data_IF_403324266315
#
_entry.id   IF_403324266315
#
_cell.length_a   1.000
_cell.length_b   1.000
_cell.length_c   1.000
_cell.angle_alpha   90.00
_cell.angle_beta   90.00
_cell.angle_gamma   90.00
#
_symmetry.space_group_name_H-M   'P 1'
#
loop_
_entity.id
_entity.type
_entity.pdbx_description
1 polymer ?
#
# COMPACT_ATOMS: atom_id res chain seq x y z
N UNK A 1 -31.44 24.82 -8.76
CA UNK A 1 -30.95 23.30 -9.05
C UNK A 1 -29.28 23.63 -9.35
N UNK A 2 -29.04 22.55 -7.91
CA UNK A 2 -27.63 22.43 -7.89
C UNK A 2 -27.31 20.85 -8.39
N UNK A 3 -26.67 21.21 -9.73
CA UNK A 3 -26.35 19.93 -10.33
C UNK A 3 -24.93 19.69 -9.66
N UNK A 4 -25.74 18.15 -9.06
CA UNK A 4 -24.79 17.30 -8.13
C UNK A 4 -23.53 17.30 -8.98
N UNK A 5 -22.50 17.38 -8.33
CA UNK A 5 -20.98 17.06 -8.63
C UNK A 5 -20.87 15.82 -8.73
N UNK A 6 -20.44 15.17 -9.92
CA UNK A 6 -20.70 13.66 -10.82
C UNK A 6 -19.52 12.92 -8.83
N UNK A 7 -19.87 11.36 -9.15
CA UNK A 7 -18.72 10.82 -8.30
C UNK A 7 -17.58 10.54 -8.60
N UNK A 8 -17.13 10.91 -9.53
CA UNK A 8 -15.83 11.19 -10.06
C UNK A 8 -14.99 12.38 -9.73
N UNK A 9 -15.72 13.55 -9.64
CA UNK A 9 -15.37 14.88 -9.35
C UNK A 9 -14.56 14.60 -7.90
N UNK A 10 -15.81 14.44 -7.08
CA UNK A 10 -15.79 13.66 -5.53
C UNK A 10 -14.37 13.32 -5.27
N UNK A 11 -13.98 12.31 -6.15
CA UNK A 11 -13.04 11.50 -6.24
C UNK A 11 -11.31 12.04 -6.63
N UNK A 12 -11.74 12.74 -7.77
CA UNK A 12 -10.19 13.65 -8.06
C UNK A 12 -10.05 14.66 -6.88
N UNK A 13 -10.94 15.26 -6.69
CA UNK A 13 -10.48 16.44 -5.54
C UNK A 13 -10.11 15.59 -4.18
N UNK A 14 -10.04 14.43 -3.83
CA UNK A 14 -10.26 13.90 -2.74
C UNK A 14 -8.42 13.57 -3.14
N UNK A 15 -8.28 12.86 -4.05
CA UNK A 15 -7.02 12.31 -4.44
C UNK A 15 -6.05 13.31 -4.57
N UNK A 16 -6.28 14.62 -4.82
CA UNK A 16 -5.13 15.36 -4.99
C UNK A 16 -5.26 16.38 -3.63
N UNK A 17 -6.60 16.22 -2.73
CA UNK A 17 -6.00 16.89 -1.43
C UNK A 17 -4.92 15.86 -0.59
N UNK A 18 -5.01 14.43 -0.72
CA UNK A 18 -4.05 13.72 0.33
C UNK A 18 -2.89 13.87 -0.58
N UNK A 19 -2.20 14.25 -1.98
CA UNK A 19 -1.29 14.59 -2.22
C UNK A 19 -0.68 15.99 -1.96
N UNK A 20 -1.35 16.91 -1.57
CA UNK A 20 -1.38 17.89 -1.32
C UNK A 20 -0.66 18.05 0.95
N UNK A 21 -1.70 17.33 1.01
CA UNK A 21 -1.72 17.09 2.51
C UNK A 21 -0.05 16.71 3.03
N UNK A 22 -0.07 15.30 2.03
CA UNK A 22 1.29 14.53 2.13
C UNK A 22 2.39 15.37 2.32
N UNK A 23 2.35 16.72 1.54
CA UNK A 23 3.31 17.49 1.19
C UNK A 23 3.75 18.76 1.96
N UNK A 24 2.43 19.16 2.45
CA UNK A 24 2.28 20.31 3.46
C UNK A 24 2.52 19.85 4.76
N UNK A 25 1.06 18.52 5.32
CA UNK A 25 1.87 18.31 6.61
C UNK A 25 2.82 17.41 6.90
N UNK A 26 3.48 17.86 8.73
CA UNK A 26 3.82 16.45 9.08
C UNK A 26 3.20 15.38 9.57
N UNK A 27 2.53 14.88 8.47
CA UNK A 27 2.14 13.73 8.86
C UNK A 27 2.94 12.17 9.16
N UNK A 28 4.12 12.46 8.49
CA UNK A 28 5.32 11.33 10.02
C UNK A 28 5.12 10.99 10.75
N UNK A 29 5.39 10.09 11.38
CA UNK A 29 5.42 9.62 13.18
C UNK A 29 6.12 10.50 13.74
N UNK A 30 5.83 11.46 14.57
CA UNK A 30 6.12 12.07 15.42
C UNK A 30 7.56 11.41 16.55
N UNK A 31 8.61 11.94 16.66
CA UNK A 31 9.18 11.54 17.53
C UNK A 31 8.54 10.75 18.99
N UNK A 32 8.19 9.86 18.74
CA UNK A 32 7.92 9.32 20.32
C UNK A 32 8.27 9.21 21.25
N UNK A 33 8.20 9.27 22.54
CA UNK A 33 9.18 8.87 23.88
C UNK A 33 9.63 7.30 23.42
N UNK A 34 11.07 7.11 23.38
CA UNK A 34 11.72 5.83 23.87
C UNK A 34 10.82 4.73 24.02
N UNK A 35 9.92 4.78 25.43
CA UNK A 35 9.37 3.66 25.95
C UNK A 35 7.95 3.66 24.99
N UNK A 36 7.81 4.33 23.87
CA UNK A 36 6.91 3.22 22.74
C UNK A 36 7.36 2.39 22.20
N UNK A 37 7.90 1.29 22.65
CA UNK A 37 8.65 0.38 22.09
C UNK A 37 8.17 -0.53 20.68
N UNK A 38 6.64 -0.39 20.77
CA UNK A 38 5.83 -1.59 20.18
C UNK A 38 6.08 -0.97 18.47
N UNK A 39 7.34 0.51 18.00
CA UNK A 39 7.34 0.67 16.56
C UNK A 39 8.73 0.88 16.41
N UNK A 40 9.79 0.52 17.10
CA UNK A 40 11.05 0.16 16.99
C UNK A 40 11.28 -1.01 16.40
N UNK A 41 12.94 -0.90 15.43
CA UNK A 41 13.30 -2.50 15.76
C UNK A 41 13.71 -2.43 17.38
N UNK A 42 13.61 -3.57 17.83
CA UNK A 42 14.10 -4.22 19.30
C UNK A 42 15.42 -4.22 18.88
N UNK A 43 16.42 -3.85 19.82
CA UNK A 43 17.82 -4.20 20.13
C UNK A 43 17.86 -5.56 20.79
N UNK A 44 18.11 -6.70 20.49
CA UNK A 44 17.97 -7.94 21.50
C UNK A 44 19.52 -8.48 21.38
N UNK A 45 20.64 -8.11 22.18
CA UNK A 45 22.53 -8.34 21.60
C UNK A 45 22.22 -9.13 22.55
N UNK A 46 21.18 -9.64 23.17
CA UNK A 46 21.58 -11.19 23.60
C UNK A 46 21.61 -12.82 22.52
N UNK A 47 20.26 -12.12 22.09
CA UNK A 47 19.77 -13.34 20.93
C UNK A 47 20.49 -13.26 20.07
N UNK A 48 21.09 -12.45 19.34
CA UNK A 48 21.92 -12.80 18.24
C UNK A 48 23.93 -12.78 18.27
N UNK A 49 24.55 -13.26 17.79
CA UNK A 49 25.95 -13.18 17.92
C UNK A 49 26.85 -11.54 16.92
N UNK A 50 27.35 -11.37 17.39
CA UNK A 50 28.02 -10.00 16.60
C UNK A 50 27.81 -10.61 14.94
N UNK A 51 27.54 -9.39 14.06
CA UNK A 51 27.57 -9.74 12.62
C UNK A 51 28.93 -9.85 12.42
N UNK A 52 29.24 -10.83 11.30
CA UNK A 52 30.45 -10.59 10.71
C UNK A 52 30.12 -10.19 9.16
N UNK A 53 30.12 -8.70 9.80
CA UNK A 53 30.48 -7.66 8.59
C UNK A 53 31.19 -8.57 7.20
N UNK A 54 32.24 -8.23 7.12
CA UNK A 54 33.20 -9.47 6.35
C UNK A 54 31.91 -10.50 5.41
N UNK A 55 31.52 -11.72 6.26
CA UNK A 55 30.83 -12.32 5.73
C UNK A 55 29.29 -12.08 4.88
N UNK A 56 28.65 -10.91 5.95
CA UNK A 56 27.72 -10.39 5.92
C UNK A 56 28.04 -9.38 4.19
N UNK A 57 28.84 -8.68 4.20
CA UNK A 57 29.15 -8.40 2.48
C UNK A 57 29.58 -9.33 1.46
N UNK A 58 30.29 -10.43 1.77
CA UNK A 58 30.41 -11.12 0.81
C UNK A 58 29.34 -11.94 0.42
N UNK A 59 28.37 -12.11 1.57
CA UNK A 59 26.95 -12.47 1.18
C UNK A 59 25.94 -11.61 0.44
N UNK A 60 26.24 -10.20 0.96
CA UNK A 60 25.57 -9.02 0.12
C UNK A 60 25.54 -8.75 -1.36
N UNK A 61 26.74 -9.40 -1.72
CA UNK A 61 27.26 -9.46 -3.15
C UNK A 61 25.85 -9.82 -4.12
N UNK A 62 24.97 -10.85 -3.04
CA UNK A 62 23.63 -11.32 -3.35
C UNK A 62 22.48 -10.77 -3.15
N UNK A 63 21.80 -10.20 -4.35
CA UNK A 63 20.49 -9.53 -4.12
C UNK A 63 19.93 -10.00 -3.51
N UNK A 64 18.98 -9.25 -2.66
CA UNK A 64 17.99 -9.60 -1.82
C UNK A 64 17.04 -9.95 -2.86
N UNK A 65 16.67 -11.31 -2.20
CA UNK A 65 15.19 -11.67 -3.27
C UNK A 65 13.85 -11.61 -2.31
N UNK A 66 12.78 -11.32 -2.55
CA UNK A 66 11.46 -11.28 -2.34
C UNK A 66 10.69 -11.02 -4.06
N UNK A 67 9.69 -11.99 -3.80
CA UNK A 67 8.36 -12.29 -4.85
C UNK A 67 9.34 -12.80 -6.05
N UNK A 68 10.18 -13.67 -5.95
CA UNK A 68 11.05 -14.24 -7.43
C UNK A 68 11.64 -12.94 -8.04
N UNK A 69 11.52 -12.14 -7.24
CA UNK A 69 12.45 -10.60 -8.04
C UNK A 69 13.46 -10.26 -7.07
N UNK A 70 15.19 -9.69 -7.62
CA UNK A 70 16.30 -9.60 -7.17
C UNK A 70 15.91 -8.12 -6.66
N UNK A 71 16.61 -7.36 -5.50
CA UNK A 71 16.69 -6.01 -5.22
C UNK A 71 18.44 -5.84 -5.12
N UNK A 72 18.74 -4.26 -5.48
CA UNK A 72 20.35 -4.10 -5.24
C UNK A 72 20.00 -3.66 -3.30
N UNK A 73 18.53 -3.28 -2.46
CA UNK A 73 18.79 -3.27 -1.36
C UNK A 73 17.49 -3.61 -0.73
N UNK A 74 17.26 -3.76 0.62
CA UNK A 74 16.20 -4.55 1.38
C UNK A 74 14.89 -3.30 1.32
N UNK A 75 14.83 -2.78 0.58
CA UNK A 75 13.74 -1.48 0.36
C UNK A 75 12.83 -1.18 -0.79
N UNK A 76 11.95 -1.02 -0.63
CA UNK A 76 11.05 -0.93 -2.05
C UNK A 76 10.52 0.36 -1.63
N UNK A 77 9.71 1.42 -3.10
CA UNK A 77 8.82 2.16 -3.10
C UNK A 77 7.53 1.96 -2.26
N UNK A 78 6.66 2.71 -1.44
CA UNK A 78 5.79 1.87 -0.80
C UNK A 78 4.51 2.63 -1.32
N UNK A 79 2.91 1.87 -1.17
CA UNK A 79 2.22 2.25 -2.29
C UNK A 79 1.47 4.20 -1.30
N UNK A 80 1.59 5.06 -2.49
CA UNK A 80 1.50 6.10 -1.94
C UNK A 80 0.45 6.52 -3.19
N UNK A 81 0.81 6.92 -4.05
CA UNK A 81 -0.07 8.11 -5.21
C UNK A 81 -0.78 6.54 -5.93
N UNK A 82 -2.03 7.01 -5.92
CA UNK A 82 -3.47 6.86 -6.95
C UNK A 82 -2.95 7.59 -8.17
N UNK A 83 -4.50 7.27 -8.95
CA UNK A 83 -4.50 8.19 -10.55
C UNK A 83 -5.33 9.24 -10.48
N UNK A 84 -4.70 10.69 -10.35
CA UNK A 84 -4.99 12.25 -10.47
C UNK A 84 -3.96 12.64 -11.09
N UNK A 85 -4.59 14.00 -12.26
CA UNK A 85 -3.73 14.87 -12.03
C UNK A 85 -1.94 14.48 -12.01
N UNK A 86 -1.44 14.98 -10.99
CA UNK A 86 0.22 15.09 -10.65
C UNK A 86 0.59 13.82 -10.51
N UNK A 87 -0.40 12.75 -10.15
CA UNK A 87 0.20 11.12 -9.34
C UNK A 87 0.82 10.56 -11.32
N UNK A 88 0.27 10.89 -12.23
CA UNK A 88 0.88 9.99 -13.48
C UNK A 88 2.18 10.51 -13.14
N UNK A 89 2.93 11.81 -13.36
CA UNK A 89 4.38 11.80 -13.02
C UNK A 89 5.11 11.83 -11.88
N UNK A 90 4.17 11.81 -10.95
CA UNK A 90 4.91 11.18 -9.82
C UNK A 90 5.27 9.91 -10.06
N UNK A 91 4.28 8.98 -10.24
CA UNK A 91 4.43 7.20 -10.51
C UNK A 91 5.07 6.97 -11.27
N UNK A 92 5.83 8.08 -12.57
CA UNK A 92 7.03 7.40 -13.55
C UNK A 92 7.86 7.93 -12.94
N UNK A 93 8.27 9.14 -12.24
CA UNK A 93 9.22 9.43 -11.91
C UNK A 93 9.82 8.07 -10.68
N UNK A 94 9.03 8.09 -9.56
CA UNK A 94 9.00 6.51 -8.80
C UNK A 94 9.47 5.35 -9.35
N UNK A 95 8.78 4.72 -10.57
CA UNK A 95 9.37 3.97 -11.63
C UNK A 95 10.08 3.53 -12.55
N UNK A 96 10.72 5.04 -13.01
CA UNK A 96 12.40 5.27 -12.80
C UNK A 96 13.52 5.18 -11.73
N UNK A 97 13.26 5.60 -10.65
CA UNK A 97 13.85 5.31 -9.31
C UNK A 97 14.11 4.08 -9.19
N UNK A 98 13.00 3.21 -9.25
CA UNK A 98 12.93 1.39 -9.11
C UNK A 98 13.73 1.12 -9.85
N UNK A 99 13.23 1.33 -11.22
CA UNK A 99 14.48 0.25 -12.31
C UNK A 99 15.74 0.95 -12.41
N UNK A 100 16.05 1.71 -12.02
CA UNK A 100 17.71 2.76 -12.02
C UNK A 100 18.17 1.62 -10.77
N UNK A 101 17.68 1.93 -9.28
CA UNK A 101 18.27 1.79 -8.33
C UNK A 101 18.09 0.13 -7.67
N UNK A 102 17.38 -0.48 -8.60
CA UNK A 102 17.14 -2.01 -8.50
C UNK A 102 16.01 -2.18 -7.23
N UNK A 103 14.86 -1.22 -7.47
CA UNK A 103 14.00 -1.53 -6.01
C UNK A 103 12.58 -2.07 -6.52
N UNK A 104 11.76 -2.45 -5.89
CA UNK A 104 10.69 -2.45 -5.76
C UNK A 104 9.44 -1.62 -5.99
N UNK A 105 8.11 -1.94 -6.33
CA UNK A 105 7.38 -0.19 -6.20
C UNK A 105 5.91 -1.00 -6.21
N UNK A 106 5.11 -0.98 -4.84
CA UNK A 106 3.58 -0.72 -5.12
C UNK A 106 2.98 0.79 -5.44
N UNK A 107 1.97 0.63 -5.88
CA UNK A 107 1.19 1.51 -6.73
C UNK A 107 0.23 2.00 -5.70
N UNK A 108 -0.06 2.99 -5.73
CA UNK A 108 -1.26 3.93 -4.91
C UNK A 108 -2.39 3.35 -5.07
N UNK A 109 -3.96 3.46 -4.28
CA UNK A 109 -4.71 2.46 -4.65
C UNK A 109 -5.25 2.53 -5.94
N UNK A 110 -5.23 1.67 -6.78
CA UNK A 110 -5.61 1.34 -8.04
C UNK A 110 -7.25 1.50 -8.12
N UNK A 111 -8.22 1.81 -7.43
CA UNK A 111 -9.55 2.30 -7.07
C UNK A 111 -10.10 2.73 -8.14
N UNK A 112 -9.45 3.51 -8.87
CA UNK A 112 -10.19 4.64 -10.08
C UNK A 112 -10.49 3.60 -11.29
N UNK A 113 -9.14 2.49 -11.78
CA UNK A 113 -9.67 2.05 -12.61
C UNK A 113 -10.51 0.50 -12.99
N UNK A 114 -11.02 0.32 -11.30
CA UNK A 114 -12.40 -0.35 -10.96
C UNK A 114 -13.42 0.09 -11.97
N UNK A 115 -13.47 2.06 -12.24
CA UNK A 115 -14.90 2.32 -12.63
C UNK A 115 -14.20 2.66 -14.06
N UNK A 116 -13.37 3.49 -14.53
CA UNK A 116 -13.48 3.57 -15.95
C UNK A 116 -11.37 3.50 -16.18
N UNK A 117 -11.31 3.92 -16.81
CA UNK A 117 -9.62 3.88 -17.92
C UNK A 117 -9.01 5.14 -17.91
N UNK A 118 -9.92 6.07 -17.85
CA UNK A 118 -9.32 7.34 -17.82
C UNK A 118 -7.84 7.34 -17.06
N UNK A 119 -7.55 7.14 -16.10
CA UNK A 119 -6.25 7.28 -15.52
C UNK A 119 -5.27 5.79 -15.80
N UNK A 120 -6.00 5.24 -16.52
CA UNK A 120 -5.00 3.81 -17.00
C UNK A 120 -3.42 4.19 -16.81
N UNK A 121 -3.00 5.39 -17.54
CA UNK A 121 -1.78 5.27 -17.70
C UNK A 121 -0.93 5.83 -16.88
N UNK A 122 -1.41 6.07 -15.69
CA UNK A 122 -1.06 7.02 -14.29
C UNK A 122 -0.46 5.40 -13.17
N UNK A 123 -1.19 4.49 -13.84
CA UNK A 123 -0.70 3.04 -13.14
C UNK A 123 0.20 2.03 -14.19
N UNK A 124 0.04 2.34 -15.48
CA UNK A 124 0.55 1.53 -16.21
C UNK A 124 2.18 1.93 -16.50
N UNK A 125 2.85 1.49 -15.37
CA UNK A 125 4.68 1.68 -15.51
C UNK A 125 5.13 0.69 -16.06
N UNK A 126 4.65 -0.56 -15.87
CA UNK A 126 5.55 -1.55 -16.43
C UNK A 126 6.46 -1.74 -17.15
N UNK A 127 6.09 -0.77 -18.49
CA UNK A 127 7.42 -0.56 -19.41
C UNK A 127 8.70 0.45 -18.87
N UNK A 128 8.28 1.42 -17.82
CA UNK A 128 9.37 2.07 -17.13
C UNK A 128 9.99 1.25 -16.14
N UNK A 129 9.41 0.31 -15.19
CA UNK A 129 10.10 0.20 -14.24
C UNK A 129 10.89 -1.22 -14.60
N UNK A 130 10.18 -1.69 -15.99
CA UNK A 130 10.97 -3.32 -15.77
C UNK A 130 10.35 -4.58 -15.76
N UNK A 131 10.79 -5.90 -16.38
CA UNK A 131 10.21 -6.86 -16.16
C UNK A 131 10.88 -7.37 -14.57
N UNK A 132 12.09 -6.86 -14.54
CA UNK A 132 12.99 -7.60 -13.30
C UNK A 132 12.71 -6.80 -11.98
N UNK A 133 11.82 -6.23 -12.14
CA UNK A 133 11.21 -5.92 -10.75
C UNK A 133 10.03 -5.93 -10.24
N UNK A 134 10.07 -5.89 -8.95
CA UNK A 134 8.83 -6.12 -8.29
C UNK A 134 8.09 -5.23 -8.35
N UNK A 135 6.85 -4.90 -9.03
CA UNK A 135 5.89 -4.42 -8.85
C UNK A 135 4.26 -4.55 -8.63
N UNK A 136 3.68 -3.92 -8.00
CA UNK A 136 2.43 -4.18 -7.25
C UNK A 136 1.47 -3.68 -7.44
N UNK A 137 0.18 -4.15 -7.94
CA UNK A 137 -0.89 -3.52 -7.92
C UNK A 137 -1.22 -2.98 -6.41
N UNK A 138 -2.43 -2.29 -6.21
CA UNK A 138 -2.64 -2.22 -4.77
C UNK A 138 -4.87 -1.44 -4.93
N UNK A 139 -5.36 -2.60 -3.87
CA UNK A 139 -6.87 -2.31 -3.41
C UNK A 139 -7.16 -1.99 -2.20
N UNK A 140 -7.82 -1.17 -1.73
CA UNK A 140 -8.42 -1.05 -0.63
C UNK A 140 -9.25 -2.42 -0.07
N UNK A 141 -9.48 -2.88 0.89
CA UNK A 141 -10.35 -4.19 1.50
C UNK A 141 -11.36 -4.05 1.58
N UNK A 142 -12.18 -2.33 1.38
CA UNK A 142 -13.72 -2.27 1.30
C UNK A 142 -13.86 -2.28 0.02
N UNK A 143 -13.10 -2.30 -1.03
CA UNK A 143 -13.56 -2.49 -2.77
C UNK A 143 -13.29 -4.00 -2.91
N UNK A 144 -12.54 -5.19 -2.11
CA UNK A 144 -12.63 -6.29 -2.36
C UNK A 144 -13.70 -6.77 -1.86
N UNK A 145 -14.62 -6.49 -0.40
CA UNK A 145 -15.55 -6.63 0.51
C UNK A 145 -16.78 -6.25 -1.07
N UNK A 146 -16.92 -5.42 -1.41
CA UNK A 146 -18.07 -5.01 -1.75
C UNK A 146 -17.83 -6.08 -3.30
N UNK A 147 -16.80 -6.31 -4.15
CA UNK A 147 -16.78 -7.05 -4.99
C UNK A 147 -16.97 -8.47 -4.67
N UNK A 148 -16.54 -8.52 -3.59
CA UNK A 148 -16.88 -10.06 -3.50
C UNK A 148 -18.45 -9.93 -3.23
N UNK A 149 -19.22 -9.35 -2.33
CA UNK A 149 -20.65 -9.06 -2.40
C UNK A 149 -21.55 -9.43 -3.84
N UNK A 150 -20.45 -8.31 -4.40
CA UNK A 150 -21.07 -8.10 -5.85
C UNK A 150 -21.02 -9.26 -6.92
N UNK A 151 -20.25 -10.78 -6.60
CA UNK A 151 -19.59 -11.47 -7.30
C UNK A 151 -18.98 -10.82 -8.56
N UNK A 152 -18.35 -9.59 -8.51
CA UNK A 152 -17.49 -9.32 -8.95
C UNK A 152 -15.73 -9.18 -9.12
N UNK A 153 -15.90 -10.05 -8.28
CA UNK A 153 -14.01 -10.33 -7.85
C UNK A 153 -13.19 -10.46 -8.87
N UNK A 154 -13.25 -11.02 -10.13
CA UNK A 154 -12.89 -10.96 -11.25
C UNK A 154 -12.33 -9.66 -12.00
N UNK A 155 -13.04 -8.32 -11.62
CA UNK A 155 -12.31 -7.31 -12.01
C UNK A 155 -10.89 -7.31 -11.22
N UNK A 156 -10.87 -7.71 -10.16
CA UNK A 156 -9.48 -6.99 -9.77
C UNK A 156 -8.19 -8.15 -10.18
N UNK A 157 -8.82 -9.29 -10.48
CA UNK A 157 -7.87 -9.91 -11.35
C UNK A 157 -7.72 -9.87 -13.06
N UNK A 158 -8.43 -9.07 -13.25
CA UNK A 158 -8.15 -8.76 -14.68
C UNK A 158 -7.27 -6.89 -14.43
N UNK A 159 -7.52 -6.58 -13.87
CA UNK A 159 -6.58 -5.04 -13.33
C UNK A 159 -5.11 -5.47 -12.76
N UNK A 160 -4.90 -6.42 -12.19
CA UNK A 160 -3.62 -7.08 -11.79
C UNK A 160 -3.17 -7.65 -13.10
N UNK A 161 -3.79 -8.23 -13.99
CA UNK A 161 -3.26 -8.61 -15.49
C UNK A 161 -2.78 -7.45 -16.33
N UNK A 162 -4.03 -6.67 -16.67
CA UNK A 162 -3.67 -5.77 -17.27
C UNK A 162 -2.10 -4.58 -16.88
N UNK A 163 -2.24 -4.29 -15.58
CA UNK A 163 -1.01 -3.50 -14.98
C UNK A 163 0.38 -4.78 -15.54
N UNK A 164 -0.01 -5.84 -15.80
CA UNK A 164 1.10 -6.59 -15.18
C UNK A 164 1.92 -6.69 -14.15
N UNK A 165 1.23 -7.13 -12.98
CA UNK A 165 1.71 -6.50 -11.96
C UNK A 165 1.43 -8.02 -11.63
N UNK A 166 3.09 -8.10 -10.75
CA UNK A 166 3.51 -9.48 -10.15
C UNK A 166 2.84 -9.93 -8.78
N UNK A 167 2.14 -8.65 -8.37
CA UNK A 167 1.22 -9.23 -7.33
C UNK A 167 -0.44 -8.28 -7.10
N UNK A 168 -0.10 -8.69 -5.56
CA UNK A 168 -1.26 -7.49 -5.00
C UNK A 168 -1.06 -7.15 -3.83
N UNK A 169 -1.14 -5.90 -3.54
CA UNK A 169 -1.47 -4.80 -1.92
C UNK A 169 -2.71 -4.76 -1.65
N UNK A 170 -3.04 -5.11 -0.83
CA UNK A 170 -4.57 -5.52 0.19
C UNK A 170 -4.66 -4.41 0.72
N UNK A 171 -5.01 -2.75 1.46
CA UNK A 171 -4.48 -2.06 2.12
C UNK A 171 -5.72 -2.14 3.06
N UNK A 172 -5.68 -2.34 4.36
CA UNK A 172 -6.61 -2.34 5.41
C UNK A 172 -6.68 -1.19 6.20
N UNK A 173 -7.93 -0.17 6.16
CA UNK A 173 -7.63 1.32 6.44
C UNK A 173 -8.61 1.53 6.76
N UNK A 174 -9.40 0.92 7.86
CA UNK A 174 -10.62 1.09 8.53
C UNK A 174 -10.54 2.37 9.45
N UNK A 175 -9.88 2.95 9.80
CA UNK A 175 -9.35 4.14 10.44
C UNK A 175 -9.29 5.08 9.59
N UNK A 176 -8.36 5.00 8.53
CA UNK A 176 -8.66 6.34 7.63
C UNK A 176 -10.32 6.56 6.92
N UNK A 177 -10.79 5.18 6.51
CA UNK A 177 -12.34 5.27 6.18
C UNK A 177 -13.12 5.67 7.01
N UNK A 178 -13.44 5.04 8.32
CA UNK A 178 -13.92 6.11 9.44
C UNK A 178 -13.72 7.85 9.43
N UNK A 179 -12.73 8.42 9.19
CA UNK A 179 -12.47 10.03 9.85
C UNK A 179 -12.48 10.60 8.30
N UNK A 180 -12.68 9.75 7.07
CA UNK A 180 -12.37 10.57 5.50
C UNK A 180 -14.08 10.83 5.46
N UNK A 181 -15.01 11.62 5.26
CA UNK A 181 -16.05 11.97 5.02
C UNK A 181 -17.11 11.23 3.86
N UNK A 182 -16.27 10.58 2.67
CA UNK A 182 -16.63 10.15 1.83
C UNK A 182 -16.01 8.81 2.00
N UNK A 183 -15.42 8.43 3.01
CA UNK A 183 -15.43 7.21 3.44
C UNK A 183 -15.95 5.89 2.75
N UNK A 184 -15.41 4.75 2.68
CA UNK A 184 -16.30 3.74 2.42
C UNK A 184 -16.62 2.68 3.32
N UNK A 185 -17.41 2.28 3.93
CA UNK A 185 -18.45 1.73 5.04
C UNK A 185 -17.97 0.08 5.10
N UNK A 186 -16.40 -0.57 5.92
CA UNK A 186 -17.07 -1.58 6.19
C UNK A 186 -17.08 -2.34 6.83
N UNK A 187 -18.21 -3.51 6.72
CA UNK A 187 -18.90 -4.02 7.20
C UNK A 187 -18.33 -5.26 7.71
N UNK A 188 -17.94 -6.14 7.45
CA UNK A 188 -17.08 -7.63 7.48
C UNK A 188 -16.24 -7.41 8.47
N UNK A 189 -15.50 -7.97 9.36
CA UNK A 189 -14.15 -8.32 9.83
C UNK A 189 -13.43 -8.19 8.49
N UNK A 190 -12.36 -7.45 8.26
CA UNK A 190 -11.30 -7.62 7.56
C UNK A 190 -10.55 -8.86 6.95
N UNK A 191 -10.70 -9.88 8.33
CA UNK A 191 -9.85 -11.35 7.92
C UNK A 191 -10.69 -12.03 7.21
N UNK A 192 -11.83 -11.92 7.68
CA UNK A 192 -12.98 -12.81 6.47
C UNK A 192 -13.29 -12.73 5.23
N UNK A 193 -12.82 -11.38 4.91
CA UNK A 193 -12.92 -10.68 3.54
C UNK A 193 -11.28 -11.35 2.91
N UNK A 194 -10.05 -10.83 3.38
CA UNK A 194 -9.32 -11.76 2.98
C UNK A 194 -9.28 -13.52 2.98
N UNK A 195 -9.61 -14.04 3.63
CA UNK A 195 -9.85 -15.60 4.06
C UNK A 195 -11.00 -16.21 2.57
N UNK A 196 -11.54 -15.29 1.95
CA UNK A 196 -12.56 -15.03 1.41
C UNK A 196 -12.12 -15.09 -0.06
N UNK A 197 -11.43 -13.83 -0.15
CA UNK A 197 -10.52 -13.53 -1.36
C UNK A 197 -9.05 -14.67 -1.75
N UNK A 198 -8.47 -14.55 -0.73
CA UNK A 198 -7.47 -15.26 -0.56
C UNK A 198 -7.69 -16.97 -1.69
N UNK A 199 -8.94 -17.58 -1.43
CA UNK A 199 -9.45 -18.80 -1.98
C UNK A 199 -9.21 -18.90 -3.19
N UNK A 200 -9.22 -18.05 -4.17
CA UNK A 200 -9.12 -17.90 -5.69
C UNK A 200 -7.66 -16.75 -5.81
N UNK A 201 -7.44 -15.73 -4.94
CA UNK A 201 -6.26 -15.17 -5.20
C UNK A 201 -5.01 -16.11 -6.24
N UNK A 202 -4.74 -15.85 -7.50
CA UNK A 202 -4.19 -16.38 -8.98
C UNK A 202 -2.49 -16.13 -8.55
N UNK A 203 -2.32 -14.82 -7.80
CA UNK A 203 -1.00 -13.91 -7.64
C UNK A 203 -0.53 -13.84 -6.29
N UNK A 204 0.65 -13.67 -5.84
CA UNK A 204 1.22 -13.49 -4.37
C UNK A 204 0.11 -11.85 -4.08
N UNK A 205 -0.15 -12.36 -2.91
CA UNK A 205 -1.30 -11.42 -1.67
C UNK A 205 0.07 -10.59 -0.95
N UNK A 206 0.16 -9.08 -0.34
CA UNK A 206 0.59 -8.51 0.58
C UNK A 206 -0.73 -7.78 1.05
N UNK A 207 -0.82 -7.88 2.02
CA UNK A 207 -1.86 -7.27 3.71
C UNK A 207 -0.90 -5.81 3.97
N UNK A 208 -1.28 -4.91 3.63
CA UNK A 208 -0.52 -3.25 4.26
C UNK A 208 -1.62 -2.98 4.72
N UNK A 209 -1.35 -2.34 6.05
CA UNK A 209 -1.85 -1.30 6.96
C UNK A 209 -1.43 0.60 6.40
N UNK A 210 -1.85 1.22 6.99
CA UNK A 210 -1.69 2.74 6.48
C UNK A 210 -1.55 3.81 7.42
N UNK A 211 -0.18 3.38 8.53
CA UNK A 211 -0.03 4.23 9.25
C UNK A 211 -0.25 4.43 10.38
N UNK A 212 -1.28 3.36 11.06
CA UNK A 212 -1.23 3.07 12.42
C UNK A 212 -0.53 1.71 12.84
N UNK A 213 -0.29 0.66 12.08
CA UNK A 213 0.09 -0.63 12.79
C UNK A 213 -0.62 -1.38 12.96
N UNK A 214 -0.12 -3.07 13.40
CA UNK A 214 -0.86 -3.57 13.57
C UNK A 214 -0.83 -4.67 14.79
N UNK A 215 -1.70 -4.38 15.12
CA UNK A 215 -1.44 -4.84 17.02
C UNK A 215 -1.00 -6.89 16.72
N UNK A 216 -0.60 -7.02 18.00
CA UNK A 216 0.09 -8.78 18.07
C UNK A 216 -1.30 -10.00 17.59
N UNK A 217 -2.23 -9.58 17.99
CA UNK A 217 -3.61 -10.22 17.39
C UNK A 217 -4.28 -10.32 15.98
N UNK A 218 -3.91 -8.87 15.44
CA UNK A 218 -4.11 -8.83 13.87
C UNK A 218 -2.91 -9.72 13.09
N UNK A 219 -2.00 -9.77 13.57
CA UNK A 219 -0.64 -10.24 13.25
C UNK A 219 -1.07 -11.43 13.22
N UNK A 220 -0.96 -12.55 14.56
CA UNK A 220 -1.17 -13.83 14.60
C UNK A 220 -2.53 -14.34 13.58
N UNK A 221 -3.34 -13.35 13.61
CA UNK A 221 -4.29 -13.74 12.75
C UNK A 221 -4.13 -14.02 10.72
N UNK A 222 -3.37 -13.05 10.23
CA UNK A 222 -2.52 -12.50 9.25
C UNK A 222 -1.69 -13.96 8.72
N UNK A 223 -0.77 -14.33 9.64
CA UNK A 223 -0.04 -15.20 9.82
C UNK A 223 -0.15 -16.31 9.76
N UNK A 224 -1.77 -17.01 9.58
CA UNK A 224 -2.59 -18.11 9.04
C UNK A 224 -2.98 -18.08 7.97
N UNK A 225 -3.18 -16.98 7.65
CA UNK A 225 -3.77 -17.02 5.82
C UNK A 225 -2.16 -17.32 5.07
N UNK A 226 -2.58 -17.66 3.57
CA UNK A 226 -1.80 -17.71 2.41
C UNK A 226 -1.26 -16.15 1.93
N UNK A 227 -0.68 -15.56 2.89
CA UNK A 227 0.43 -14.28 2.61
C UNK A 227 1.47 -14.15 2.10
N UNK A 228 1.87 -13.76 0.65
CA UNK A 228 3.34 -13.50 0.14
C UNK A 228 4.10 -12.23 1.31
N UNK A 229 3.51 -11.67 2.06
CA UNK A 229 4.21 -10.37 3.20
C UNK A 229 2.98 -9.56 3.89
N UNK A 230 3.12 -9.46 5.08
CA UNK A 230 2.57 -8.27 6.08
C UNK A 230 3.41 -7.35 6.22
N UNK A 231 3.08 -5.64 5.15
CA UNK A 231 3.58 -4.67 5.73
C UNK A 231 3.44 -3.56 6.64
N UNK A 232 3.31 -3.72 7.47
CA UNK A 232 2.78 -2.92 9.27
C UNK A 232 2.57 -1.56 8.54
N UNK A 233 3.04 -1.01 8.03
CA UNK A 233 2.85 0.59 7.77
C UNK A 233 2.81 1.28 9.06
N UNK A 234 3.79 0.87 9.89
CA UNK A 234 3.55 1.25 11.63
C UNK A 234 4.38 2.73 11.56
N UNK A 235 5.51 2.97 12.12
CA UNK A 235 6.25 4.05 12.47
C UNK A 235 7.20 4.70 10.96
N UNK A 236 7.48 5.73 10.52
CA UNK A 236 8.23 7.02 9.80
C UNK A 236 8.11 6.71 8.85
N UNK A 237 6.65 6.88 8.31
CA UNK A 237 6.07 6.73 7.03
C UNK A 237 4.76 7.88 7.03
N UNK A 238 4.24 8.16 6.13
CA UNK A 238 2.40 8.76 5.76
C UNK A 238 1.71 8.20 6.29
N UNK A 239 0.83 9.21 7.66
CA UNK A 239 -0.21 8.65 8.63
C UNK A 239 -1.54 8.82 8.05
N UNK A 240 -2.00 8.19 7.03
CA UNK A 240 -3.17 8.31 6.35
C UNK A 240 -4.35 8.40 7.36
N UNK A 241 -4.64 8.38 8.49
CA UNK A 241 -5.70 8.43 9.14
C UNK A 241 -5.36 10.19 9.78
N UNK A 242 -4.23 10.30 9.74
CA UNK A 242 -3.97 11.79 10.21
C UNK A 242 -4.17 12.76 9.18
N UNK A 243 -3.90 12.28 7.94
CA UNK A 243 -3.99 12.91 6.64
C UNK A 243 -5.47 13.56 6.92
N UNK A 244 -6.45 12.39 7.06
CA UNK A 244 -7.98 12.65 6.66
C UNK A 244 -8.49 13.80 7.81
N UNK A 245 -7.63 13.08 9.20
CA UNK A 245 -8.45 14.06 10.57
C UNK A 245 -7.78 15.54 10.13
N UNK A 246 -7.04 16.22 9.20
CA UNK A 246 -6.67 17.63 8.46
C UNK A 246 -7.48 17.70 7.62
N UNK A 247 -7.87 17.02 6.78
CA UNK A 247 -9.42 17.13 5.84
C UNK A 247 -10.36 17.40 6.38
N UNK A 248 -10.82 16.92 7.54
CA UNK A 248 -12.07 16.75 8.02
C UNK A 248 -11.72 18.33 9.01
N UNK A 249 -13.82 19.10 9.31
CA UNK A 249 -13.80 19.85 10.55
C UNK A 249 -13.49 19.50 11.84
N UNK A 250 -13.14 18.04 12.00
CA UNK A 250 -12.63 17.56 13.24
C UNK A 250 -10.99 18.31 13.85
N UNK A 251 -10.41 18.81 13.27
CA UNK A 251 -9.64 19.50 14.22
C UNK A 251 -9.42 19.93 15.06
N UNK A 252 -8.16 20.32 16.20
CA UNK A 252 -8.07 20.42 17.26
C UNK A 252 -8.73 21.14 17.64
#
# INVERSE_FOLDING_TARGET
MNLGATSNDSLNSRKFEHLQRAFEAQVTADSRPIWYKSLTIDYEPLLAPHPDIEKEIAKSSNSFKFLGKSFHFPFWISSMTGGVGPARHINQNLARVAAEFGLGMGLGSCRALLQDDQYFDDFNLRSIIGDDRLFLANIGIAQIEQLLADQKIERIHVLVDRLRADGLIIHVNPLQEFFQPEGDRITRAPIHVLEEFLENAPYPVVVKEVGQGMGPRSLRALMKLRLAAIDFASFGGTNFTKVELNRGTYGP
#
